data_IF_761345899470
#
_entry.id   IF_761345899470
#
_cell.length_a   1.000
_cell.length_b   1.000
_cell.length_c   1.000
_cell.angle_alpha   90.00
_cell.angle_beta   90.00
_cell.angle_gamma   90.00
#
_symmetry.space_group_name_H-M   'P 1'
#
loop_
_entity.id
_entity.type
_entity.pdbx_description
1 polymer ?
#
# COMPACT_ATOMS: atom_id res chain seq x y z
N UNK A 1 -43.01 5.80 16.26
CA UNK A 1 -42.14 6.50 16.84
C UNK A 1 -40.86 5.70 15.80
N UNK A 2 -40.48 6.14 14.04
CA UNK A 2 -39.63 6.09 13.59
C UNK A 2 -38.29 6.95 13.99
N UNK A 3 -37.30 5.60 13.98
CA UNK A 3 -36.10 6.22 14.18
C UNK A 3 -35.46 5.83 12.50
N UNK A 4 -35.11 6.90 11.61
CA UNK A 4 -34.54 7.06 10.67
C UNK A 4 -33.09 6.81 10.90
N UNK A 5 -31.98 6.24 10.50
CA UNK A 5 -30.84 5.44 10.02
C UNK A 5 -30.96 6.71 8.67
N UNK A 6 -30.02 7.87 9.49
CA UNK A 6 -28.95 8.41 8.25
C UNK A 6 -28.09 7.48 7.75
N UNK A 7 -28.32 7.28 6.55
CA UNK A 7 -27.35 6.89 5.47
C UNK A 7 -26.21 8.38 5.36
N UNK A 8 -24.94 7.69 5.64
CA UNK A 8 -24.15 8.64 4.94
C UNK A 8 -23.72 8.11 3.61
N UNK A 9 -24.48 8.94 2.30
CA UNK A 9 -24.20 9.25 1.15
C UNK A 9 -22.91 10.33 0.78
N UNK A 10 -22.12 10.22 0.44
CA UNK A 10 -21.11 10.56 0.18
C UNK A 10 -21.73 11.32 -1.48
N UNK A 11 -22.29 12.49 -1.81
CA UNK A 11 -23.01 13.15 -3.25
C UNK A 11 -21.94 13.70 -3.80
N UNK A 12 -20.99 13.27 -4.67
CA UNK A 12 -20.04 13.67 -5.68
C UNK A 12 -21.28 15.14 -6.24
N UNK A 13 -20.92 16.25 -6.20
CA UNK A 13 -21.51 17.44 -6.92
C UNK A 13 -20.81 17.90 -8.04
N UNK A 14 -19.96 17.56 -9.16
CA UNK A 14 -19.30 18.40 -9.74
C UNK A 14 -19.61 19.94 -9.86
N UNK A 15 -19.25 21.17 -9.55
CA UNK A 15 -19.52 22.41 -9.59
C UNK A 15 -19.24 22.74 -11.21
N UNK A 16 -20.74 22.97 -11.68
CA UNK A 16 -20.73 23.71 -12.36
C UNK A 16 -19.50 24.86 -12.69
N UNK A 17 -19.33 25.62 -13.72
CA UNK A 17 -18.49 26.35 -14.65
C UNK A 17 -19.23 28.13 -14.19
N UNK A 18 -18.63 28.86 -12.84
CA UNK A 18 -18.89 29.70 -12.34
C UNK A 18 -17.80 31.00 -13.05
N UNK A 19 -17.67 31.42 -13.83
CA UNK A 19 -16.88 32.71 -14.21
C UNK A 19 -16.65 33.74 -12.84
N UNK A 20 -15.76 33.85 -12.43
CA UNK A 20 -15.63 34.92 -11.13
C UNK A 20 -15.66 36.40 -11.80
N UNK A 21 -15.73 37.32 -11.26
CA UNK A 21 -15.40 38.20 -11.85
C UNK A 21 -14.45 38.60 -11.12
N UNK A 22 -13.20 39.01 -12.13
CA UNK A 22 -11.42 39.53 -11.15
C UNK A 22 -11.79 40.74 -10.42
N UNK A 23 -12.22 40.82 -8.62
CA UNK A 23 -11.87 41.96 -7.98
C UNK A 23 -10.39 42.20 -7.19
N UNK A 24 -9.74 42.97 -7.39
CA UNK A 24 -8.71 43.23 -6.72
C UNK A 24 -8.78 43.93 -5.71
N UNK A 25 -7.80 43.85 -4.48
CA UNK A 25 -8.40 44.52 -3.07
C UNK A 25 -8.24 44.11 -2.19
N UNK A 26 -7.67 44.11 -0.70
CA UNK A 26 -7.90 44.10 0.29
C UNK A 26 -7.19 42.82 1.47
N UNK A 27 -6.17 42.47 1.53
CA UNK A 27 -5.36 41.11 1.95
C UNK A 27 -5.63 41.62 3.46
N UNK A 28 -6.72 41.43 4.36
CA UNK A 28 -7.06 41.48 5.91
C UNK A 28 -5.64 41.22 6.54
N UNK A 29 -4.52 41.80 7.12
CA UNK A 29 -3.56 41.70 8.08
C UNK A 29 -3.37 40.36 8.62
N UNK A 30 -2.29 40.19 8.15
CA UNK A 30 -0.83 39.40 8.36
C UNK A 30 -1.18 39.20 10.13
N UNK A 31 -1.47 37.82 10.20
CA UNK A 31 -1.75 37.17 11.58
C UNK A 31 -0.35 36.68 11.86
N UNK A 32 0.85 37.26 12.43
CA UNK A 32 1.55 37.54 12.51
C UNK A 32 2.20 36.46 13.26
N UNK A 33 2.35 35.26 13.48
CA UNK A 33 2.21 34.20 14.53
C UNK A 33 2.01 32.68 14.91
N UNK A 34 0.69 32.70 14.00
CA UNK A 34 -0.13 31.31 13.87
C UNK A 34 0.06 30.38 12.68
N UNK A 35 0.65 29.45 12.52
CA UNK A 35 0.48 28.80 11.44
C UNK A 35 -0.83 27.55 11.32
N UNK A 36 -0.21 26.45 10.34
CA UNK A 36 -1.51 25.04 10.42
C UNK A 36 -0.54 24.27 11.45
N UNK A 37 0.67 24.62 11.62
CA UNK A 37 1.21 23.57 12.68
C UNK A 37 0.81 24.08 14.16
N UNK A 38 0.33 25.13 14.37
CA UNK A 38 -0.04 25.41 15.48
C UNK A 38 -1.46 25.03 15.97
N UNK A 39 -2.11 25.21 15.21
CA UNK A 39 -3.84 24.81 15.00
C UNK A 39 -3.45 23.48 14.96
N UNK A 40 -2.43 22.35 14.05
CA UNK A 40 -2.84 21.02 14.69
C UNK A 40 -2.46 20.43 15.94
N UNK A 41 -1.42 21.58 16.59
CA UNK A 41 -0.85 21.07 17.71
C UNK A 41 -1.99 21.04 18.68
N UNK A 42 -2.93 22.13 18.68
CA UNK A 42 -3.86 22.59 19.65
C UNK A 42 -4.92 21.36 19.23
N UNK A 43 -5.34 21.20 17.83
CA UNK A 43 -6.42 20.04 17.70
C UNK A 43 -6.01 18.52 17.86
N UNK A 44 -4.31 18.22 18.39
CA UNK A 44 -4.24 16.63 17.65
C UNK A 44 -5.00 16.32 18.51
N UNK A 45 -4.85 15.67 19.87
CA UNK A 45 -5.72 14.92 20.68
C UNK A 45 -6.94 14.65 20.40
N UNK A 46 -7.75 15.58 20.30
CA UNK A 46 -9.25 15.73 20.06
C UNK A 46 -9.22 15.02 18.58
N UNK A 47 -8.53 15.27 17.77
CA UNK A 47 -8.73 14.74 16.14
C UNK A 47 -8.42 13.05 16.06
N UNK A 48 -7.36 12.89 16.94
CA UNK A 48 -7.17 11.53 16.90
C UNK A 48 -8.19 10.48 17.71
N UNK A 49 -8.67 11.19 19.09
CA UNK A 49 -9.93 10.35 19.35
C UNK A 49 -11.24 10.37 18.13
N UNK A 50 -11.67 11.37 17.67
CA UNK A 50 -12.71 11.99 16.31
C UNK A 50 -12.64 10.98 15.11
N UNK A 51 -11.29 10.63 14.86
CA UNK A 51 -10.79 9.86 13.72
C UNK A 51 -11.13 8.09 14.07
N UNK A 52 -10.35 8.07 15.61
CA UNK A 52 -10.93 6.73 15.81
C UNK A 52 -12.43 6.36 15.99
N UNK A 53 -13.05 7.25 16.23
CA UNK A 53 -14.20 7.14 15.54
C UNK A 53 -15.28 6.91 14.66
N UNK A 54 -14.46 7.88 13.96
CA UNK A 54 -15.16 8.07 12.67
C UNK A 54 -14.60 6.65 11.50
N UNK A 55 -13.10 6.22 11.41
CA UNK A 55 -12.77 5.32 11.08
C UNK A 55 -11.90 4.09 11.57
N UNK A 56 -11.53 3.27 10.93
CA UNK A 56 -10.26 2.15 11.63
C UNK A 56 -9.65 2.54 12.36
N UNK A 57 -9.38 2.70 13.50
CA UNK A 57 -8.10 2.64 14.14
C UNK A 57 -6.68 2.76 13.23
N UNK A 58 -6.55 1.73 13.00
CA UNK A 58 -5.29 1.67 11.90
C UNK A 58 -5.17 2.48 10.77
N UNK A 59 -6.39 2.49 10.45
CA UNK A 59 -6.56 4.49 9.27
C UNK A 59 -6.73 5.44 9.65
N UNK A 60 -6.92 5.74 11.12
CA UNK A 60 -6.39 7.05 11.75
C UNK A 60 -4.74 7.43 12.34
N UNK A 61 -4.10 6.06 12.60
CA UNK A 61 -3.20 6.22 13.03
C UNK A 61 -1.74 6.40 11.76
N UNK A 62 -2.31 6.10 10.26
CA UNK A 62 -1.40 6.16 9.39
C UNK A 62 -2.01 7.60 8.94
N UNK A 63 -2.98 8.16 9.23
CA UNK A 63 -3.49 9.51 8.58
C UNK A 63 -2.83 9.92 9.79
N UNK A 64 -2.75 10.44 11.18
CA UNK A 64 -1.92 11.16 12.39
C UNK A 64 -0.39 11.04 12.15
N UNK A 65 0.03 9.84 11.22
CA UNK A 65 1.27 9.96 11.01
C UNK A 65 1.53 10.31 10.44
N UNK A 66 1.16 10.42 8.95
CA UNK A 66 1.23 11.49 8.18
C UNK A 66 1.49 12.73 8.26
N UNK A 67 0.61 13.40 8.74
CA UNK A 67 0.16 14.58 9.49
C UNK A 67 1.28 15.26 10.55
N UNK A 68 1.81 14.26 11.30
CA UNK A 68 2.89 14.63 12.12
C UNK A 68 4.08 14.93 11.27
N UNK A 69 3.99 14.35 10.66
CA UNK A 69 5.44 14.11 9.52
C UNK A 69 5.74 15.14 8.69
N UNK A 70 4.00 15.82 8.40
CA UNK A 70 3.95 17.48 7.61
C UNK A 70 3.87 18.17 8.43
N UNK A 71 3.75 18.33 9.22
CA UNK A 71 3.67 19.52 10.94
C UNK A 71 4.78 19.01 11.49
N UNK A 72 5.71 18.32 11.37
CA UNK A 72 7.31 18.19 11.97
C UNK A 72 8.08 19.29 11.23
N UNK A 73 8.09 19.45 9.70
CA UNK A 73 8.71 20.38 9.04
C UNK A 73 8.66 21.81 9.45
N UNK A 74 9.82 22.24 9.10
CA UNK A 74 10.65 24.04 9.70
C UNK A 74 9.65 24.65 8.48
N UNK A 75 8.83 24.64 7.73
CA UNK A 75 8.29 25.75 6.70
C UNK A 75 7.12 25.78 7.27
N UNK A 76 6.71 26.76 7.88
CA UNK A 76 5.61 27.33 8.53
C UNK A 76 4.23 27.36 7.04
N UNK A 77 3.21 26.40 7.34
CA UNK A 77 2.17 26.30 6.76
C UNK A 77 1.25 27.63 7.38
N UNK A 78 0.79 28.78 6.13
CA UNK A 78 0.41 29.40 6.47
C UNK A 78 -1.05 29.90 5.66
N UNK A 79 -1.04 29.90 4.43
CA UNK A 79 -1.84 29.34 3.49
C UNK A 79 -2.37 28.48 2.94
N UNK A 80 -3.39 28.29 1.99
CA UNK A 80 -3.31 26.84 1.44
C UNK A 80 -2.51 26.57 0.37
N UNK A 81 -1.94 27.96 -0.58
CA UNK A 81 -1.56 27.71 -1.70
C UNK A 81 0.15 26.88 -0.55
N UNK A 82 0.79 26.88 0.20
CA UNK A 82 1.76 26.63 1.04
C UNK A 82 2.06 25.25 1.01
N UNK A 83 0.67 24.08 0.97
CA UNK A 83 0.51 22.90 0.60
C UNK A 83 0.82 21.97 -1.02
N UNK A 84 1.14 23.26 -1.29
CA UNK A 84 1.09 22.97 -3.00
C UNK A 84 2.80 22.22 -3.14
N UNK A 85 2.92 21.08 -3.20
CA UNK A 85 3.80 20.30 -3.55
C UNK A 85 4.85 19.10 -2.21
N UNK A 86 4.04 19.88 -1.01
CA UNK A 86 4.38 19.04 0.06
C UNK A 86 3.61 17.86 0.54
N UNK A 87 2.59 17.82 0.07
CA UNK A 87 1.69 16.74 0.26
C UNK A 87 1.42 15.43 -0.29
N UNK A 88 1.63 14.42 -0.31
CA UNK A 88 0.62 13.48 -1.50
C UNK A 88 0.33 12.28 -0.12
N UNK A 89 -0.88 11.72 -1.01
CA UNK A 89 -1.53 10.17 -0.44
C UNK A 89 -1.89 9.87 0.89
N UNK A 90 -1.33 9.83 2.44
CA UNK A 90 -2.15 9.75 3.31
C UNK A 90 -2.41 11.17 4.22
N UNK A 91 -1.40 11.80 3.77
CA UNK A 91 -1.44 13.33 4.29
C UNK A 91 -2.38 14.41 3.95
N UNK A 92 -3.02 14.19 2.64
CA UNK A 92 -4.54 14.69 2.43
C UNK A 92 -5.29 14.39 3.06
N UNK A 93 -5.43 12.85 2.89
CA UNK A 93 -6.80 12.06 3.56
C UNK A 93 -6.89 12.56 5.35
N UNK A 94 -5.19 12.90 5.77
CA UNK A 94 -5.48 13.49 7.48
C UNK A 94 -5.69 15.05 7.44
N UNK A 95 -5.37 15.52 6.22
CA UNK A 95 -5.15 17.16 6.42
C UNK A 95 -6.72 17.35 6.72
N UNK A 96 -7.99 16.28 5.36
CA UNK A 96 -9.24 16.64 5.61
C UNK A 96 -9.79 16.21 6.66
N UNK A 97 -8.84 15.13 7.28
CA UNK A 97 -9.91 14.87 8.47
C UNK A 97 -10.24 15.93 9.78
N UNK A 98 -8.76 16.63 9.70
CA UNK A 98 -8.86 17.83 10.65
C UNK A 98 -9.83 18.98 10.18
N UNK A 99 -10.05 19.40 9.22
CA UNK A 99 -10.88 20.17 8.46
C UNK A 99 -11.89 19.73 8.46
N UNK A 100 -12.70 18.31 8.22
CA UNK A 100 -13.70 17.74 8.80
C UNK A 100 -14.14 18.05 10.41
N UNK A 101 -12.75 18.00 11.03
CA UNK A 101 -13.22 17.90 12.52
C UNK A 101 -13.09 19.84 13.06
N UNK A 102 -12.80 20.32 12.47
CA UNK A 102 -12.79 21.72 12.69
C UNK A 102 -14.58 22.14 12.39
N UNK A 103 -14.66 21.95 10.97
CA UNK A 103 -15.97 22.20 10.69
C UNK A 103 -17.01 21.78 11.41
N UNK A 104 -17.20 20.38 11.62
CA UNK A 104 -18.34 19.63 12.33
C UNK A 104 -18.54 19.70 13.80
N UNK A 105 -16.87 19.34 14.43
CA UNK A 105 -17.26 19.72 15.95
C UNK A 105 -16.39 21.14 16.14
N UNK A 106 -16.21 22.05 16.03
CA UNK A 106 -15.57 22.84 16.25
C UNK A 106 -16.78 23.73 15.85
N UNK A 107 -17.43 24.08 14.54
CA UNK A 107 -18.49 24.83 14.08
C UNK A 107 -17.78 26.30 13.60
N UNK A 108 -16.48 25.65 12.88
CA UNK A 108 -15.45 26.70 12.17
C UNK A 108 -15.63 26.64 10.99
N UNK A 109 -16.15 27.67 9.56
CA UNK A 109 -15.50 27.14 8.25
C UNK A 109 -14.72 28.02 7.58
N UNK A 110 -14.07 28.43 8.61
CA UNK A 110 -12.61 28.95 8.65
C UNK A 110 -11.18 28.16 9.56
N UNK A 111 -10.29 28.68 8.92
CA UNK A 111 -8.81 28.62 9.37
C UNK A 111 -7.61 29.67 8.97
N UNK A 112 -7.08 29.96 9.75
CA UNK A 112 -6.34 31.17 9.30
C UNK A 112 -6.86 31.55 8.57
N UNK A 113 -7.67 32.60 8.68
CA UNK A 113 -8.54 33.47 7.94
C UNK A 113 -9.47 33.00 6.27
N UNK A 114 -8.53 32.05 5.98
CA UNK A 114 -9.47 31.38 5.01
C UNK A 114 -9.87 30.18 4.74
N UNK A 115 -11.24 30.22 4.02
CA UNK A 115 -12.48 29.19 4.22
C UNK A 115 -11.45 27.69 4.19
N UNK A 116 -12.31 27.02 4.23
CA UNK A 116 -11.79 25.29 4.67
C UNK A 116 -12.10 24.52 3.34
N UNK A 117 -13.40 25.16 2.33
CA UNK A 117 -13.51 25.01 1.14
C UNK A 117 -12.24 25.45 0.14
N UNK A 118 -11.40 26.19 0.34
CA UNK A 118 -9.94 26.52 -0.17
C UNK A 118 -9.10 25.68 0.04
N UNK A 119 -8.80 25.74 1.35
CA UNK A 119 -8.20 24.58 2.17
C UNK A 119 -7.94 22.81 0.96
N UNK A 120 -9.15 22.66 1.08
CA UNK A 120 -9.42 21.52 0.46
C UNK A 120 -9.87 21.40 -0.93
N UNK A 121 -9.14 22.53 -1.47
CA UNK A 121 -8.95 22.43 -3.25
C UNK A 121 -7.54 21.94 -3.46
N UNK A 122 -6.34 22.48 -2.81
CA UNK A 122 -4.82 21.94 -1.98
C UNK A 122 -4.72 20.87 -1.84
N UNK A 123 -5.73 19.99 -1.31
CA UNK A 123 -5.64 18.57 -0.60
C UNK A 123 -6.26 17.48 -1.40
N UNK A 124 -6.32 17.29 -2.82
CA UNK A 124 -7.21 16.34 -3.26
C UNK A 124 -7.14 15.19 -2.84
N UNK A 125 -8.01 14.48 -2.91
CA UNK A 125 -8.11 12.72 -2.75
C UNK A 125 -7.89 12.18 -4.22
N UNK A 126 -6.87 11.90 -4.59
CA UNK A 126 -7.04 11.31 -5.79
C UNK A 126 -7.11 10.11 -6.00
N UNK A 127 -7.91 9.71 -6.99
CA UNK A 127 -7.82 8.40 -7.35
C UNK A 127 -7.11 7.75 -7.01
N UNK A 128 -7.67 6.27 -6.55
CA UNK A 128 -6.34 5.28 -6.66
C UNK A 128 -6.46 4.45 -8.19
N UNK A 129 -5.06 4.55 -8.82
CA UNK A 129 -5.22 3.91 -10.37
C UNK A 129 -5.47 2.60 -10.21
N UNK A 130 -6.16 2.16 -11.52
CA UNK A 130 -6.48 0.60 -11.73
C UNK A 130 -5.12 -0.23 -11.89
N UNK A 131 -4.95 -1.20 -10.64
CA UNK A 131 -3.84 -2.13 -11.63
C UNK A 131 -4.84 -3.64 -12.61
N UNK A 132 -3.97 -3.10 -13.60
CA UNK A 132 -4.62 -4.24 -14.90
C UNK A 132 -3.72 -5.19 -14.93
N UNK A 133 -3.76 -5.89 -13.87
CA UNK A 133 -2.67 -7.21 -14.20
C UNK A 133 -3.52 -8.26 -14.00
N UNK A 134 -3.61 -9.30 -15.05
CA UNK A 134 -4.04 -10.40 -15.00
C UNK A 134 -3.20 -11.43 -15.24
N UNK A 135 -3.16 -12.53 -14.11
CA UNK A 135 -2.13 -13.86 -14.38
C UNK A 135 -2.77 -14.78 -15.38
N UNK A 136 -1.56 -15.66 -16.13
CA UNK A 136 -2.49 -16.97 -16.57
C UNK A 136 -2.53 -18.14 -16.11
N UNK A 137 -2.64 -19.18 -16.21
CA UNK A 137 -2.76 -20.16 -15.53
C UNK A 137 -1.71 -20.79 -15.12
N UNK A 138 -0.60 -20.61 -16.07
CA UNK A 138 0.80 -21.20 -16.12
C UNK A 138 1.63 -20.13 -15.50
N UNK A 139 1.19 -19.00 -15.60
CA UNK A 139 2.02 -18.29 -14.39
C UNK A 139 1.28 -18.28 -12.71
N UNK A 140 0.07 -18.66 -12.37
CA UNK A 140 -0.14 -19.27 -11.36
C UNK A 140 0.30 -20.54 -10.50
N UNK A 141 0.76 -21.66 -11.86
CA UNK A 141 1.27 -22.59 -11.40
C UNK A 141 2.29 -22.52 -11.60
N UNK A 142 3.64 -21.77 -12.14
CA UNK A 142 4.77 -21.66 -12.11
C UNK A 142 5.07 -20.73 -10.51
N UNK A 143 3.92 -19.72 -10.45
CA UNK A 143 4.01 -18.99 -9.18
C UNK A 143 4.49 -19.91 -8.04
N UNK A 144 2.91 -20.73 -7.93
CA UNK A 144 2.91 -22.09 -6.91
C UNK A 144 4.27 -22.66 -6.67
N UNK A 145 4.59 -23.22 -8.01
CA UNK A 145 5.97 -23.93 -7.99
C UNK A 145 7.27 -23.40 -7.32
N UNK A 146 6.91 -22.09 -6.86
CA UNK A 146 8.60 -21.24 -6.47
C UNK A 146 7.90 -20.79 -5.08
N UNK A 147 6.69 -21.00 -4.87
CA UNK A 147 6.32 -20.86 -3.16
C UNK A 147 6.87 -21.91 -2.37
N UNK A 148 7.14 -21.29 -0.99
CA UNK A 148 8.17 -22.56 -0.09
C UNK A 148 6.95 -23.48 0.59
N UNK A 149 7.20 -24.46 0.48
CA UNK A 149 6.31 -25.48 0.69
C UNK A 149 5.56 -24.75 1.97
N UNK A 150 6.04 -24.37 3.20
CA UNK A 150 5.14 -24.05 4.27
C UNK A 150 4.09 -22.94 4.17
N UNK A 151 4.51 -22.32 2.54
CA UNK A 151 3.56 -20.79 2.04
C UNK A 151 2.45 -21.63 1.46
N UNK A 152 2.37 -22.61 0.97
CA UNK A 152 1.64 -23.46 -0.24
C UNK A 152 0.22 -22.84 0.11
N UNK A 153 -0.15 -23.88 1.24
CA UNK A 153 -1.56 -23.88 1.73
C UNK A 153 -2.19 -22.42 1.74
N UNK A 154 -1.45 -21.14 2.04
CA UNK A 154 -1.61 -19.96 2.01
C UNK A 154 -2.04 -19.45 0.45
N UNK A 155 -1.11 -19.69 -0.24
CA UNK A 155 -1.35 -19.65 -1.50
C UNK A 155 -2.50 -20.54 -2.96
N UNK A 156 -2.68 -21.69 -2.12
CA UNK A 156 -4.16 -22.44 -2.17
C UNK A 156 -5.40 -21.87 -1.71
N UNK A 157 -5.65 -21.67 -0.49
CA UNK A 157 -6.44 -20.90 -0.42
C UNK A 157 -6.59 -19.58 -0.82
N UNK A 158 -5.81 -18.72 -1.34
CA UNK A 158 -5.96 -17.58 -2.30
C UNK A 158 -6.30 -18.25 -3.57
N UNK A 159 -6.44 -19.56 -4.37
CA UNK A 159 -6.37 -19.52 -5.36
C UNK A 159 -8.34 -20.15 -5.46
N UNK A 160 -8.55 -20.71 -4.24
CA UNK A 160 -9.88 -21.61 -4.58
C UNK A 160 -10.40 -20.69 -3.94
N UNK A 161 -10.58 -19.03 -2.88
CA UNK A 161 -11.57 -18.63 -2.55
C UNK A 161 -11.59 -17.14 -3.29
N UNK A 162 -10.61 -17.19 -3.81
CA UNK A 162 -10.40 -15.38 -4.48
C UNK A 162 -10.67 -14.40 -3.33
N UNK A 163 -10.62 -14.56 -2.20
CA UNK A 163 -10.74 -13.26 -1.06
C UNK A 163 -10.07 -12.41 -0.37
N UNK A 164 -9.86 -11.78 -0.04
CA UNK A 164 -8.75 -10.93 0.22
C UNK A 164 -7.82 -11.29 1.11
N UNK A 165 -6.63 -11.45 0.85
CA UNK A 165 -5.60 -11.77 2.41
C UNK A 165 -5.44 -11.67 3.33
N UNK A 166 -6.09 -10.19 3.89
CA UNK A 166 -6.40 -10.52 5.07
C UNK A 166 -7.64 -10.68 5.84
N UNK A 167 -8.29 -11.02 4.68
CA UNK A 167 -9.84 -11.66 5.25
C UNK A 167 -9.46 -13.31 5.40
N UNK A 168 -8.41 -13.79 4.44
CA UNK A 168 -8.11 -15.17 4.50
C UNK A 168 -7.46 -15.28 6.35
N UNK A 169 -6.30 -14.66 6.09
CA UNK A 169 -5.56 -14.49 7.40
C UNK A 169 -6.71 -14.35 9.11
N UNK A 170 -7.67 -13.64 8.96
CA UNK A 170 -7.96 -12.99 9.58
C UNK A 170 -9.22 -14.40 10.23
N UNK A 171 -9.56 -14.71 9.35
CA UNK A 171 -10.48 -16.38 8.98
C UNK A 171 -9.69 -17.60 9.86
N UNK A 172 -8.52 -17.82 9.19
CA UNK A 172 -7.85 -18.90 9.14
C UNK A 172 -7.55 -19.03 10.79
N UNK A 173 -6.98 -18.00 11.26
CA UNK A 173 -5.97 -17.77 12.26
C UNK A 173 -7.15 -17.77 14.04
N UNK A 174 -8.37 -17.22 13.53
CA UNK A 174 -9.69 -17.79 14.16
C UNK A 174 -10.78 -18.73 14.33
N UNK A 175 -10.10 -19.93 13.55
CA UNK A 175 -11.10 -21.07 12.83
C UNK A 175 -11.01 -22.14 13.63
N UNK A 176 -12.47 -22.33 13.97
CA UNK A 176 -12.58 -23.62 15.14
C UNK A 176 -13.03 -25.12 13.88
N UNK A 177 -12.65 -25.79 13.73
CA UNK A 177 -13.02 -27.32 13.11
C UNK A 177 -14.32 -27.28 13.03
N UNK A 178 -15.23 -27.46 14.08
CA UNK A 178 -16.53 -27.09 14.34
C UNK A 178 -17.53 -26.13 13.34
N UNK A 179 -16.71 -25.26 13.26
CA UNK A 179 -17.63 -24.26 12.27
C UNK A 179 -17.34 -24.77 10.72
N UNK A 180 -16.66 -25.61 10.26
CA UNK A 180 -16.46 -26.01 8.78
C UNK A 180 -17.80 -26.88 8.61
N UNK A 181 -18.47 -25.87 7.45
CA UNK A 181 -19.61 -26.96 7.11
C UNK A 181 -19.09 -27.66 5.43
N UNK A 182 -19.33 -28.84 5.40
CA UNK A 182 -19.65 -29.60 4.54
C UNK A 182 -20.67 -29.43 3.83
N UNK A 183 -20.37 -29.52 2.19
CA UNK A 183 -21.41 -29.06 1.30
C UNK A 183 -21.08 -29.77 -0.53
N UNK A 184 -22.73 -30.10 -1.07
CA UNK A 184 -22.27 -30.81 -2.29
C UNK A 184 -23.07 -31.59 -2.33
N UNK A 185 -23.13 -32.93 -3.33
CA UNK A 185 -23.90 -34.26 -3.11
C UNK A 185 -23.37 -35.04 -2.43
N UNK A 186 -21.91 -35.03 -2.68
CA UNK A 186 -20.41 -36.18 -1.86
C UNK A 186 -20.23 -35.21 -1.01
N UNK A 187 -20.37 -34.23 -0.68
CA UNK A 187 -19.03 -33.01 0.47
C UNK A 187 -17.70 -32.86 0.18
N UNK A 188 -18.20 -32.39 -1.29
CA UNK A 188 -16.40 -32.03 -2.33
C UNK A 188 -16.27 -30.65 -1.84
N UNK A 189 -17.11 -29.45 -1.32
CA UNK A 189 -16.97 -28.22 -0.77
C UNK A 189 -16.81 -28.01 0.32
N UNK A 190 -15.85 -27.35 0.81
CA UNK A 190 -16.16 -26.89 2.76
C UNK A 190 -16.27 -25.29 2.56
N UNK A 191 -17.08 -24.76 3.72
CA UNK A 191 -16.90 -23.58 3.54
C UNK A 191 -17.16 -23.14 5.07
N UNK A 192 -16.14 -22.35 5.52
CA UNK A 192 -16.31 -21.21 6.97
C UNK A 192 -16.77 -20.17 6.75
N UNK A 193 -17.16 -19.79 7.73
CA UNK A 193 -18.13 -18.12 8.28
C UNK A 193 -16.96 -17.31 8.23
N UNK A 194 -17.00 -16.46 7.30
CA UNK A 194 -15.66 -15.43 7.72
C UNK A 194 -16.89 -14.09 8.12
N UNK A 195 -18.42 -14.00 8.87
CA UNK A 195 -19.25 -13.44 9.27
C UNK A 195 -18.21 -12.38 10.33
N UNK A 196 -17.94 -12.80 11.38
CA UNK A 196 -17.21 -12.54 12.60
C UNK A 196 -15.95 -10.87 11.86
N UNK A 197 -15.81 -11.27 11.06
CA UNK A 197 -14.44 -10.74 10.32
C UNK A 197 -14.93 -9.91 9.01
N UNK A 198 -16.28 -9.78 8.92
CA UNK A 198 -16.80 -8.90 7.71
C UNK A 198 -17.39 -7.19 8.53
N UNK A 199 -16.14 -6.70 8.88
CA UNK A 199 -16.69 -5.45 9.35
C UNK A 199 -16.53 -4.03 8.07
N UNK A 200 -17.28 -3.44 7.94
CA UNK A 200 -17.36 -1.94 7.38
C UNK A 200 -18.34 -2.58 6.04
N UNK A 201 -18.16 -2.36 4.57
CA UNK A 201 -18.69 -2.23 3.74
C UNK A 201 -17.96 -3.25 2.34
N UNK A 202 -17.05 -3.71 3.21
CA UNK A 202 -16.42 -5.08 2.40
C UNK A 202 -16.30 -6.39 3.36
N UNK A 203 -17.86 -7.16 2.95
CA UNK A 203 -18.36 -8.12 3.76
C UNK A 203 -18.38 -9.62 2.29
N UNK A 204 -17.14 -10.45 3.12
CA UNK A 204 -16.88 -11.60 2.79
C UNK A 204 -17.80 -12.42 3.96
N UNK A 205 -18.83 -13.14 3.67
CA UNK A 205 -19.38 -13.97 4.52
C UNK A 205 -18.79 -15.72 5.04
N UNK A 206 -18.21 -15.96 3.97
CA UNK A 206 -17.94 -17.29 3.91
C UNK A 206 -16.50 -17.61 2.71
N UNK A 207 -15.42 -18.49 3.00
CA UNK A 207 -14.49 -19.21 2.66
C UNK A 207 -14.88 -20.04 1.59
N UNK A 208 -15.16 -20.32 0.90
CA UNK A 208 -15.48 -21.63 0.11
C UNK A 208 -14.08 -22.38 -0.49
N UNK A 209 -13.83 -23.40 -0.45
CA UNK A 209 -12.61 -24.39 -1.16
C UNK A 209 -12.86 -25.75 -0.88
N UNK A 210 -11.95 -26.65 -1.72
CA UNK A 210 -12.61 -28.26 -1.69
C UNK A 210 -12.41 -28.53 -0.61
N UNK A 211 -13.10 -29.65 -0.11
CA UNK A 211 -13.32 -30.60 1.36
C UNK A 211 -12.07 -31.08 1.35
N UNK A 212 -11.27 -31.89 0.52
CA UNK A 212 -9.90 -32.12 0.49
C UNK A 212 -8.78 -31.45 1.01
N UNK A 213 -8.62 -30.19 0.93
CA UNK A 213 -8.41 -29.25 1.01
C UNK A 213 -7.93 -28.85 3.01
N UNK A 214 -8.83 -29.52 3.59
CA UNK A 214 -9.46 -29.28 4.64
C UNK A 214 -7.71 -29.57 5.92
N UNK A 215 -7.32 -31.12 5.63
CA UNK A 215 -5.93 -31.50 6.48
C UNK A 215 -5.21 -30.28 6.09
N UNK A 216 -4.67 -29.76 4.84
CA UNK A 216 -3.84 -29.31 5.31
C UNK A 216 -3.69 -27.77 5.37
N UNK A 217 -5.24 -27.24 5.42
CA UNK A 217 -5.46 -25.93 6.08
C UNK A 217 -4.98 -25.60 7.41
N UNK A 218 -5.55 -26.83 8.23
CA UNK A 218 -5.41 -26.99 9.77
C UNK A 218 -4.25 -27.09 9.85
N UNK A 219 -3.14 -27.91 9.29
CA UNK A 219 -1.86 -28.34 9.27
C UNK A 219 -1.12 -26.60 9.32
N UNK A 220 -1.38 -25.74 8.20
CA UNK A 220 -1.08 -24.62 7.69
C UNK A 220 -1.67 -23.47 9.39
N UNK A 221 -2.71 -23.55 9.42
CA UNK A 221 -3.31 -22.81 10.97
C UNK A 221 -2.34 -23.19 12.26
N UNK A 222 -1.93 -24.56 12.30
CA UNK A 222 -0.89 -24.33 13.42
C UNK A 222 0.33 -24.08 13.26
N UNK A 223 1.12 -23.99 12.07
CA UNK A 223 2.33 -23.80 11.20
C UNK A 223 2.66 -22.19 12.21
N UNK A 224 3.98 -22.32 12.48
CA UNK A 224 4.21 -20.12 13.16
C UNK A 224 4.25 -19.61 11.57
N UNK A 225 4.50 -20.18 10.76
CA UNK A 225 4.31 -19.31 9.53
C UNK A 225 3.02 -18.54 9.28
N UNK A 226 1.59 -19.28 9.59
CA UNK A 226 0.63 -18.35 9.55
C UNK A 226 0.40 -17.24 10.65
N UNK A 227 1.31 -17.23 11.14
CA UNK A 227 1.06 -16.15 12.38
C UNK A 227 2.38 -15.13 12.26
N UNK A 228 3.01 -15.07 10.67
CA UNK A 228 4.08 -13.92 10.26
C UNK A 228 2.97 -12.69 9.96
N UNK A 229 4.04 -11.81 10.21
CA UNK A 229 3.04 -10.15 9.84
C UNK A 229 3.34 -10.36 8.62
N UNK A 230 1.70 -9.86 8.34
CA UNK A 230 1.18 -9.96 6.69
C UNK A 230 2.14 -8.93 5.70
N UNK A 231 3.01 -8.35 5.63
CA UNK A 231 3.96 -7.95 4.90
C UNK A 231 4.87 -9.11 4.34
N UNK A 232 5.07 -9.74 5.41
CA UNK A 232 6.28 -10.51 5.12
C UNK A 232 5.04 -11.55 4.31
N UNK A 233 4.46 -12.20 4.88
CA UNK A 233 3.26 -13.06 4.80
C UNK A 233 3.04 -12.89 2.59
N UNK A 234 2.66 -11.43 2.47
CA UNK A 234 1.90 -11.17 1.03
C UNK A 234 3.51 -11.05 0.21
N UNK A 235 5.01 -10.92 0.51
CA UNK A 235 6.02 -11.34 -0.16
C UNK A 235 6.07 -12.75 -0.27
N UNK A 236 5.90 -13.48 0.42
CA UNK A 236 5.99 -14.89 0.68
C UNK A 236 5.14 -15.68 -0.24
N UNK A 237 4.18 -15.36 -0.62
CA UNK A 237 3.08 -15.83 -1.27
C UNK A 237 2.95 -15.30 -3.13
N UNK A 238 3.75 -14.26 -2.94
CA UNK A 238 4.14 -13.57 -4.45
C UNK A 238 4.91 -14.20 -4.89
N UNK A 239 5.33 -14.02 -6.26
CA UNK A 239 5.83 -14.21 -7.48
C UNK A 239 5.51 -13.62 -8.93
N UNK A 240 7.25 -12.89 -9.22
CA UNK A 240 6.55 -11.73 -10.49
C UNK A 240 5.35 -11.43 -10.92
N UNK A 241 4.82 -11.33 -11.41
CA UNK A 241 3.12 -10.76 -11.34
C UNK A 241 2.06 -11.53 -10.79
N UNK A 242 2.08 -12.58 -10.22
CA UNK A 242 1.64 -13.00 -9.27
C UNK A 242 1.21 -12.48 -7.58
N UNK A 243 0.41 -11.98 -7.05
CA UNK A 243 0.15 -11.88 -5.71
C UNK A 243 -0.82 -12.07 -5.49
N UNK A 244 -0.99 -11.96 -3.90
CA UNK A 244 -2.85 -12.42 -3.79
C UNK A 244 -3.87 -11.48 -4.05
N UNK A 245 -3.31 -9.65 -4.23
CA UNK A 245 -4.38 -9.23 -5.23
C UNK A 245 -4.66 -9.71 -7.11
N UNK A 246 -3.21 -10.03 -7.07
CA UNK A 246 -3.68 -11.03 -8.64
C UNK A 246 -3.99 -12.08 -9.19
N UNK A 247 -3.90 -12.80 -8.00
CA UNK A 247 -4.87 -14.42 -7.67
C UNK A 247 -6.20 -14.08 -7.48
N UNK A 248 -6.75 -13.34 -7.05
CA UNK A 248 -8.07 -12.69 -6.70
C UNK A 248 -8.53 -12.28 -7.74
N UNK A 249 -7.96 -11.37 -8.65
CA UNK A 249 -8.64 -11.22 -10.05
C UNK A 249 -8.61 -12.33 -11.47
N UNK A 250 -7.49 -13.48 -11.46
CA UNK A 250 -7.51 -14.47 -12.02
C UNK A 250 -8.19 -15.60 -11.60
N UNK A 251 -8.82 -15.49 -9.78
CA UNK A 251 -10.06 -16.52 -9.69
C UNK A 251 -11.43 -16.12 -10.17
N UNK A 252 -11.40 -14.58 -10.40
CA UNK A 252 -12.44 -14.01 -11.06
C UNK A 252 -12.68 -14.53 -12.34
N UNK A 253 -11.82 -14.25 -13.33
CA UNK A 253 -11.96 -14.62 -14.87
C UNK A 253 -12.10 -16.18 -14.89
N UNK A 254 -10.74 -16.89 -14.26
CA UNK A 254 -11.59 -18.44 -14.20
C UNK A 254 -12.61 -18.86 -13.81
N UNK A 255 -13.30 -18.52 -12.77
CA UNK A 255 -14.78 -18.66 -12.51
C UNK A 255 -15.92 -18.42 -13.99
N UNK A 256 -15.50 -17.04 -14.09
CA UNK A 256 -16.36 -16.15 -15.72
C UNK A 256 -16.09 -17.20 -16.65
N UNK A 257 -14.95 -18.01 -16.95
CA UNK A 257 -14.31 -18.79 -18.36
C UNK A 257 -14.86 -19.88 -17.86
N UNK A 258 -15.16 -20.41 -16.81
CA UNK A 258 -15.87 -21.78 -16.62
C UNK A 258 -17.25 -21.79 -16.02
N UNK A 259 -18.15 -20.26 -16.87
CA UNK A 259 -19.40 -20.48 -17.01
C UNK A 259 -20.22 -20.23 -15.45
N UNK A 260 -19.42 -19.49 -14.27
CA UNK A 260 -20.23 -19.47 -13.16
C UNK A 260 -20.03 -17.45 -13.56
N UNK A 261 -21.92 -17.60 -13.10
CA UNK A 261 -22.26 -15.98 -13.26
C UNK A 261 -21.61 -15.15 -12.23
N UNK A 262 -21.79 -13.99 -12.67
CA UNK A 262 -20.73 -12.97 -12.05
C UNK A 262 -21.54 -12.97 -10.80
N UNK A 263 -22.91 -12.79 -10.62
CA UNK A 263 -23.05 -12.54 -9.44
C UNK A 263 -22.84 -13.96 -8.28
N UNK A 264 -22.61 -15.07 -8.54
CA UNK A 264 -22.75 -16.32 -7.52
C UNK A 264 -20.56 -15.90 -7.81
N UNK A 265 -19.74 -15.36 -8.99
CA UNK A 265 -18.63 -15.37 -8.68
C UNK A 265 -18.26 -13.95 -7.80
N UNK A 266 -18.88 -13.14 -7.51
CA UNK A 266 -18.73 -11.64 -6.55
C UNK A 266 -19.43 -12.29 -5.32
N UNK A 267 -19.87 -13.00 -5.25
CA UNK A 267 -20.76 -13.68 -3.47
C UNK A 267 -19.46 -14.21 -2.81
N UNK A 268 -18.76 -15.49 -4.17
CA UNK A 268 -17.89 -16.53 -3.32
C UNK A 268 -16.84 -15.49 -3.18
N UNK A 269 -16.13 -14.33 -3.97
CA UNK A 269 -15.24 -13.55 -3.61
C UNK A 269 -15.56 -12.27 -2.28
N UNK A 270 -16.85 -12.14 -1.43
CA UNK A 270 -17.24 -11.52 -1.35
C UNK A 270 -17.16 -9.71 -1.39
N UNK A 271 -17.58 -9.58 -2.70
CA UNK A 271 -17.93 -8.86 -3.65
C UNK A 271 -19.48 -7.76 -3.35
N UNK A 272 -19.96 -8.37 -2.94
CA UNK A 272 -21.68 -8.19 -2.89
C UNK A 272 -21.58 -7.96 -1.30
N UNK A 273 -22.13 -7.10 -0.82
CA UNK A 273 -23.14 -6.47 0.47
C UNK A 273 -23.83 -7.29 0.86
N UNK A 274 -24.26 -8.47 1.49
CA UNK A 274 -25.29 -9.13 1.57
C UNK A 274 -26.41 -8.39 2.55
N UNK A 275 -27.18 -7.27 1.33
CA UNK A 275 -28.57 -6.50 1.88
C UNK A 275 -29.12 -7.31 1.95
N UNK A 276 -29.80 -8.64 1.30
CA UNK A 276 -30.91 -9.78 0.95
C UNK A 276 -30.86 -10.44 1.64
N UNK A 277 -32.12 -10.49 1.82
CA UNK A 277 -32.91 -11.42 3.05
C UNK A 277 -32.53 -12.87 3.50
N UNK A 278 -32.47 -13.76 3.78
CA UNK A 278 -32.07 -14.88 4.88
C UNK A 278 -32.18 -15.67 3.40
N UNK A 279 -33.56 -15.69 3.12
CA UNK A 279 -33.63 -17.11 1.54
C UNK A 279 -32.92 -16.53 0.02
N UNK A 280 -32.50 -15.30 -0.39
CA UNK A 280 -31.41 -14.99 -0.98
C UNK A 280 -30.48 -15.13 -1.10
N UNK A 281 -29.46 -15.05 0.67
CA UNK A 281 -28.30 -15.88 0.90
C UNK A 281 -28.37 -17.28 1.00
N UNK A 282 -29.27 -17.64 1.02
CA UNK A 282 -29.03 -19.61 1.71
C UNK A 282 -28.89 -19.38 -0.28
N UNK A 283 -29.63 -18.97 -0.72
CA UNK A 283 -30.09 -19.43 -2.59
C UNK A 283 -28.54 -18.57 -2.99
N UNK A 284 -27.59 -18.16 -2.78
CA UNK A 284 -26.46 -17.28 -3.18
C UNK A 284 -25.16 -18.99 -2.34
N UNK A 285 -25.49 -19.06 -1.41
CA UNK A 285 -24.30 -20.48 -0.83
C UNK A 285 -24.62 -21.65 -1.69
N UNK A 286 -26.03 -21.97 -1.76
CA UNK A 286 -26.41 -23.25 -2.69
C UNK A 286 -25.46 -23.09 -4.36
N UNK A 287 -25.90 -21.65 -4.78
CA UNK A 287 -25.21 -21.38 -6.32
C UNK A 287 -23.96 -21.47 -6.02
N UNK A 288 -23.33 -20.56 -4.84
CA UNK A 288 -21.45 -20.92 -4.82
C UNK A 288 -21.00 -22.43 -4.94
N UNK A 289 -21.83 -23.37 -4.06
CA UNK A 289 -21.10 -24.75 -3.50
C UNK A 289 -21.42 -25.47 -5.39
N UNK A 290 -22.72 -25.32 -5.91
CA UNK A 290 -23.06 -25.95 -7.18
C UNK A 290 -22.17 -25.21 -8.32
N UNK A 291 -21.73 -24.36 -8.35
CA UNK A 291 -20.91 -23.81 -9.35
C UNK A 291 -19.32 -24.26 -9.44
N UNK A 292 -18.82 -24.56 -7.74
CA UNK A 292 -17.76 -24.53 -7.39
C UNK A 292 -16.94 -25.93 -7.74
N UNK A 293 -17.79 -27.02 -7.62
CA UNK A 293 -17.71 -28.44 -7.80
C UNK A 293 -17.19 -28.60 -9.20
N UNK A 294 -17.89 -28.60 -10.31
CA UNK A 294 -17.14 -28.96 -11.52
C UNK A 294 -15.40 -28.18 -11.13
N UNK A 295 -15.27 -26.88 -10.82
CA UNK A 295 -14.08 -26.73 -10.78
C UNK A 295 -13.00 -27.12 -9.81
N UNK A 296 -12.84 -27.99 -9.07
CA UNK A 296 -11.93 -28.63 -8.36
C UNK A 296 -11.35 -29.51 -9.26
N UNK A 297 -12.08 -29.92 -9.97
CA UNK A 297 -10.98 -30.67 -11.59
C UNK A 297 -9.91 -29.46 -12.23
N UNK A 298 -10.41 -28.56 -12.78
CA UNK A 298 -9.96 -27.41 -13.34
C UNK A 298 -8.84 -26.85 -12.70
N UNK A 299 -8.95 -26.35 -11.42
CA UNK A 299 -7.75 -25.48 -10.96
C UNK A 299 -6.34 -26.32 -11.42
N UNK A 300 -4.84 -25.47 -11.91
CA UNK A 300 -4.25 -25.01 -12.95
C UNK A 300 -3.24 -25.97 -11.70
N UNK A 301 -3.86 -26.11 -10.48
CA UNK A 301 -2.35 -26.24 -9.67
C UNK A 301 -2.92 -27.57 -9.14
N UNK A 302 -2.66 -28.87 -8.92
CA UNK A 302 -2.70 -30.16 -7.87
C UNK A 302 -1.73 -29.90 -6.71
N UNK A 303 -2.36 -29.57 -5.43
CA UNK A 303 -1.07 -29.80 -4.84
C UNK A 303 -0.58 -31.11 -4.19
N UNK A 304 -1.36 -32.49 -4.80
CA UNK A 304 -0.68 -33.74 -4.59
C UNK A 304 0.34 -33.87 -5.81
N UNK A 305 0.68 -33.44 -6.87
CA UNK A 305 0.95 -33.60 -7.86
C UNK A 305 2.92 -33.20 -7.87
N UNK A 306 3.68 -34.09 -8.31
CA UNK A 306 5.02 -33.97 -8.10
C UNK A 306 5.25 -32.35 -9.16
N UNK A 307 6.21 -31.90 -8.10
CA UNK A 307 6.44 -30.09 -8.68
C UNK A 307 7.78 -30.51 -9.37
N UNK A 308 7.35 -30.03 -10.99
CA UNK A 308 8.66 -29.44 -11.15
C UNK A 308 9.44 -28.70 -10.80
N UNK A 309 10.68 -28.84 -10.37
CA UNK A 309 11.73 -28.19 -10.01
C UNK A 309 11.79 -27.38 -11.04
N UNK A 310 10.84 -26.13 -10.73
CA UNK A 310 11.12 -25.03 -11.60
C UNK A 310 12.64 -24.22 -10.62
N UNK A 311 13.58 -24.53 -11.37
CA UNK A 311 14.95 -23.51 -10.60
C UNK A 311 14.57 -22.29 -10.48
N UNK A 312 14.06 -21.22 -9.54
CA UNK A 312 14.21 -20.08 -9.36
C UNK A 312 15.12 -19.93 -10.58
N UNK A 313 15.01 -18.99 -11.92
CA UNK A 313 15.43 -18.52 -12.84
C UNK A 313 16.27 -17.89 -12.40
N UNK A 314 17.58 -17.87 -12.38
CA UNK A 314 18.68 -16.86 -12.33
C UNK A 314 17.97 -15.60 -12.57
N UNK A 315 17.48 -14.48 -11.63
CA UNK A 315 17.23 -13.15 -12.68
C UNK A 315 17.83 -12.96 -13.85
N UNK A 316 16.62 -13.25 -14.83
CA UNK A 316 17.43 -13.09 -16.55
C UNK A 316 18.19 -12.02 -16.46
N UNK A 317 19.59 -12.01 -17.04
CA UNK A 317 19.90 -11.12 -17.24
C UNK A 317 19.53 -9.62 -18.02
N UNK A 318 19.04 -8.80 -17.32
CA UNK A 318 18.12 -7.50 -17.74
C UNK A 318 19.02 -7.62 -19.65
N UNK A 319 18.17 -8.02 -20.27
CA UNK A 319 18.80 -7.48 -21.26
C UNK A 319 18.65 -6.23 -21.88
N UNK A 320 19.86 -5.28 -22.06
CA UNK A 320 19.89 -4.22 -22.66
C UNK A 320 18.96 -3.66 -23.77
N UNK A 321 17.78 -3.10 -23.71
CA UNK A 321 17.04 -2.45 -24.84
C UNK A 321 17.41 -2.58 -25.87
N UNK A 322 17.21 -3.73 -26.84
CA UNK A 322 17.38 -3.86 -28.05
C UNK A 322 17.60 -2.44 -29.10
N UNK A 323 18.92 -2.00 -29.72
CA UNK A 323 19.47 -1.15 -30.55
C UNK A 323 18.59 -0.07 -30.47
N UNK A 324 18.05 0.44 -29.06
CA UNK A 324 17.93 1.79 -29.01
C UNK A 324 19.04 2.91 -29.35
N UNK A 325 19.20 3.77 -30.04
CA UNK A 325 20.07 4.64 -30.11
C UNK A 325 20.81 5.06 -28.66
N UNK A 326 22.09 4.59 -28.30
CA UNK A 326 22.66 5.06 -26.94
C UNK A 326 22.09 6.22 -26.49
N UNK A 327 21.45 6.43 -25.51
CA UNK A 327 21.03 7.75 -24.83
C UNK A 327 22.11 8.10 -23.61
N UNK A 328 22.59 9.14 -23.29
CA UNK A 328 24.10 8.84 -22.50
C UNK A 328 23.73 8.84 -21.39
N UNK A 329 25.21 8.03 -20.65
CA UNK A 329 25.32 7.57 -19.40
C UNK A 329 24.63 8.59 -18.41
N UNK A 330 24.56 7.66 -17.31
CA UNK A 330 24.00 8.60 -16.56
C UNK A 330 24.98 9.53 -16.07
N UNK A 331 25.82 9.30 -15.93
CA UNK A 331 27.08 11.09 -15.72
C UNK A 331 26.89 11.66 -16.65
N UNK A 332 26.76 11.86 -18.38
CA UNK A 332 26.25 12.48 -19.24
C UNK A 332 25.13 13.17 -18.82
N UNK A 333 23.80 12.82 -18.76
CA UNK A 333 22.67 12.82 -18.27
C UNK A 333 22.72 14.23 -17.05
N UNK A 334 23.70 13.43 -16.06
CA UNK A 334 23.86 14.36 -14.85
C UNK A 334 24.53 16.21 -15.20
N UNK A 335 25.80 15.74 -16.27
CA UNK A 335 26.43 16.85 -16.18
C UNK A 335 25.43 17.74 -17.54
N UNK A 336 24.36 17.13 -17.98
CA UNK A 336 23.29 18.23 -18.88
C UNK A 336 22.94 19.04 -17.68
N UNK A 337 22.50 18.63 -16.67
CA UNK A 337 21.12 18.55 -15.79
C UNK A 337 21.84 19.12 -14.50
N UNK A 338 22.65 19.18 -14.16
CA UNK A 338 23.52 19.18 -12.56
C UNK A 338 22.68 20.66 -12.11
N UNK A 339 23.17 21.72 -12.69
CA UNK A 339 22.53 22.94 -12.34
C UNK A 339 21.00 23.53 -12.41
N UNK A 340 20.06 22.68 -13.33
CA UNK A 340 18.56 23.13 -13.13
C UNK A 340 17.95 21.56 -12.16
N UNK A 341 18.90 20.82 -11.98
CA UNK A 341 18.51 20.11 -10.55
C UNK A 341 19.23 20.64 -9.14
N UNK A 342 20.22 21.35 -9.05
CA UNK A 342 20.55 22.08 -7.95
C UNK A 342 19.79 23.58 -7.56
N UNK A 343 18.93 23.95 -8.63
CA UNK A 343 18.09 25.34 -8.50
C UNK A 343 16.73 24.12 -8.34
N UNK A 344 16.28 23.42 -8.76
CA UNK A 344 14.95 22.86 -8.64
C UNK A 344 15.25 21.81 -6.85
N UNK A 345 16.47 21.29 -6.74
CA UNK A 345 16.35 21.25 -5.40
C UNK A 345 16.36 22.30 -4.26
N UNK A 346 16.96 23.40 -4.30
CA UNK A 346 16.69 24.47 -3.90
C UNK A 346 15.32 25.20 -3.33
N UNK A 347 14.74 25.29 -4.73
CA UNK A 347 13.55 25.42 -5.13
C UNK A 347 12.37 25.40 -4.37
N UNK A 348 12.23 23.89 -4.18
CA UNK A 348 11.61 22.50 -3.66
C UNK A 348 11.68 22.20 -2.36
N UNK A 349 12.88 22.64 -1.57
CA UNK A 349 13.46 22.04 -0.17
C UNK A 349 13.96 20.86 -0.27
N UNK A 350 13.85 19.92 -1.40
CA UNK A 350 14.00 18.73 -1.34
C UNK A 350 15.81 18.58 -1.15
N UNK A 351 16.54 18.50 -0.85
CA UNK A 351 17.95 18.16 -0.30
C UNK A 351 18.66 19.26 -0.42
N UNK A 352 17.83 20.30 0.11
CA UNK A 352 18.67 21.70 0.74
C UNK A 352 19.29 21.18 1.80
N UNK A 353 20.88 22.51 1.80
CA UNK A 353 21.03 22.86 4.10
C UNK A 353 21.02 24.24 3.46
N UNK A 354 21.16 24.94 4.36
CA UNK A 354 21.37 26.31 4.74
C UNK A 354 22.57 26.35 5.19
N UNK A 355 24.27 26.84 4.58
CA UNK A 355 25.09 27.12 4.72
C UNK A 355 25.38 28.39 6.49
N UNK A 356 26.53 27.60 6.68
CA UNK A 356 26.90 29.46 7.84
C UNK A 356 26.38 30.68 7.48
N UNK A 357 26.32 31.34 6.43
CA UNK A 357 26.48 32.27 6.22
C UNK A 357 24.77 32.27 5.33
N UNK A 358 23.76 31.52 6.09
CA UNK A 358 22.66 31.43 5.83
C UNK A 358 22.19 31.61 4.39
N UNK A 359 22.94 31.18 3.57
CA UNK A 359 22.45 30.38 1.92
C UNK A 359 22.00 29.13 1.54
N UNK A 360 20.89 29.24 0.53
CA UNK A 360 20.75 28.14 0.29
C UNK A 360 21.71 27.33 -0.63
N UNK A 361 21.40 26.17 0.03
CA UNK A 361 22.46 25.05 -0.84
C UNK A 361 22.04 23.82 -1.07
N UNK A 362 22.07 23.11 -2.42
CA UNK A 362 21.49 21.50 -2.29
C UNK A 362 22.78 20.68 -2.30
N UNK A 363 22.51 20.14 -0.77
CA UNK A 363 23.52 18.90 -0.24
C UNK A 363 23.28 17.66 -1.67
N UNK A 364 22.05 17.51 -2.31
CA UNK A 364 22.06 16.34 -2.81
C UNK A 364 22.54 16.22 -4.06
N UNK A 365 22.94 17.48 -4.99
CA UNK A 365 23.92 18.10 -6.32
C UNK A 365 25.04 17.87 -5.77
N UNK A 366 25.45 18.49 -4.49
CA UNK A 366 27.10 18.18 -4.04
C UNK A 366 27.23 16.83 -3.75
N UNK A 367 26.00 16.01 -3.35
CA UNK A 367 26.44 14.28 -3.35
C UNK A 367 26.62 13.64 -4.61
N UNK A 368 25.68 14.21 -5.77
CA UNK A 368 25.47 13.04 -6.86
C UNK A 368 27.30 13.69 -7.62
N UNK A 369 27.40 14.69 -7.94
CA UNK A 369 28.54 15.40 -8.35
C UNK A 369 29.75 14.90 -7.41
N UNK A 370 29.90 14.47 -6.14
CA UNK A 370 31.06 13.88 -5.69
C UNK A 370 31.12 12.14 -6.11
N UNK A 371 29.54 11.72 -6.18
CA UNK A 371 29.44 10.53 -6.67
C UNK A 371 29.94 10.13 -8.23
N UNK A 372 28.93 10.69 -9.40
CA UNK A 372 29.59 10.98 -10.52
C UNK A 372 30.97 11.81 -11.42
N UNK A 373 31.54 12.50 -10.55
CA UNK A 373 32.59 12.95 -11.17
C UNK A 373 33.61 11.67 -11.87
N UNK A 374 33.78 10.48 -10.87
CA UNK A 374 34.95 9.46 -11.35
C UNK A 374 33.96 8.17 -11.68
N UNK A 375 32.68 8.37 -11.71
CA UNK A 375 32.45 7.15 -12.05
C UNK A 375 31.36 6.89 -13.70
N UNK A 376 31.57 6.26 -14.04
CA UNK A 376 30.70 6.10 -15.19
C UNK A 376 30.01 4.95 -15.19
N UNK A 377 28.47 5.23 -15.13
CA UNK A 377 27.19 4.53 -14.99
C UNK A 377 26.47 4.12 -16.45
N UNK A 378 26.78 3.18 -17.13
CA UNK A 378 26.32 3.23 -18.51
C UNK A 378 24.92 1.96 -18.31
N UNK A 379 24.72 1.51 -17.31
CA UNK A 379 23.17 0.89 -16.72
C UNK A 379 23.45 0.60 -15.54
N UNK A 380 22.12 0.25 -14.76
CA UNK A 380 21.77 -0.02 -13.56
C UNK A 380 22.91 -0.49 -12.66
N UNK A 381 23.37 -2.05 -13.07
CA UNK A 381 24.28 -2.88 -12.96
C UNK A 381 25.23 -2.37 -12.27
N UNK A 382 25.83 -1.16 -13.04
CA UNK A 382 27.38 -0.67 -12.63
C UNK A 382 27.22 0.36 -11.25
N UNK A 383 26.01 0.45 -10.70
CA UNK A 383 25.60 0.94 -9.19
C UNK A 383 26.69 -0.40 -8.41
N UNK A 384 27.93 -0.39 -7.83
CA UNK A 384 28.24 -1.61 -7.54
C UNK A 384 28.14 -0.77 -5.51
N UNK A 385 28.02 -1.73 -4.45
CA UNK A 385 27.60 -1.13 -3.32
C UNK A 385 29.43 -1.30 -2.84
N UNK A 386 29.49 -0.86 -1.79
CA UNK A 386 29.07 -0.04 -0.55
C UNK A 386 28.95 1.70 -1.27
N UNK A 387 27.60 1.78 -1.26
CA UNK A 387 26.98 3.74 -1.93
C UNK A 387 27.19 4.37 -0.29
N UNK A 388 27.16 5.42 -0.15
CA UNK A 388 26.99 6.00 1.40
C UNK A 388 25.24 6.05 1.03
N UNK A 389 24.48 5.88 2.03
CA UNK A 389 23.04 6.73 2.03
C UNK A 389 22.81 8.08 1.32
N UNK A 390 23.59 8.67 1.69
CA UNK A 390 23.72 9.97 0.82
C UNK A 390 23.22 10.01 -0.60
N UNK A 391 24.32 9.78 -0.77
CA UNK A 391 24.31 9.82 -2.15
C UNK A 391 23.40 8.48 -2.93
N UNK A 392 22.84 7.45 -2.41
CA UNK A 392 21.69 6.62 -2.83
C UNK A 392 20.29 7.79 -2.74
N UNK A 393 20.49 8.37 -1.79
CA UNK A 393 19.09 9.25 -1.72
C UNK A 393 18.99 10.35 -2.65
N UNK A 394 20.32 10.96 -3.06
CA UNK A 394 20.54 12.23 -3.93
C UNK A 394 20.38 11.56 -5.21
N UNK A 395 21.19 10.31 -5.79
CA UNK A 395 20.21 9.77 -7.12
C UNK A 395 19.36 9.53 -7.14
N UNK A 396 18.16 8.98 -6.01
CA UNK A 396 16.86 8.44 -6.09
C UNK A 396 16.21 9.70 -6.53
N UNK A 397 16.64 11.12 -6.38
CA UNK A 397 16.17 12.10 -5.71
C UNK A 397 15.98 12.95 -7.45
N UNK A 398 17.38 13.00 -7.59
CA UNK A 398 17.51 13.20 -9.44
C UNK A 398 16.87 12.18 -10.07
N UNK A 399 16.52 11.25 -10.28
CA UNK A 399 15.76 10.05 -10.91
C UNK A 399 14.74 10.33 -10.83
N UNK A 400 13.83 9.73 -9.69
CA UNK A 400 12.98 9.73 -9.44
C UNK A 400 11.72 11.36 -9.60
N UNK A 401 12.69 12.16 -9.07
CA UNK A 401 11.36 13.50 -8.77
C UNK A 401 12.07 14.70 -10.16
N UNK A 402 13.24 14.57 -10.48
CA UNK A 402 13.92 15.74 -11.21
C UNK A 402 13.34 15.02 -13.01
N UNK A 403 14.05 14.11 -13.08
CA UNK A 403 14.27 13.63 -14.82
C UNK A 403 13.21 13.00 -15.54
N UNK A 404 11.66 12.74 -14.50
CA UNK A 404 10.86 12.29 -15.14
C UNK A 404 9.77 13.82 -16.00
N UNK A 405 10.40 15.00 -15.53
CA UNK A 405 9.64 16.28 -16.26
C UNK A 405 10.87 16.60 -17.09
N UNK A 406 11.24 16.17 -17.72
CA UNK A 406 12.92 16.68 -18.52
C UNK A 406 13.00 15.84 -19.41
N UNK A 407 12.74 14.82 -19.56
CA UNK A 407 12.98 14.03 -20.86
C UNK A 407 14.24 13.42 -21.36
N UNK A 408 14.83 12.57 -20.71
CA UNK A 408 16.26 12.14 -21.00
C UNK A 408 16.30 10.54 -20.01
N UNK A 409 15.26 9.33 -20.15
CA UNK A 409 15.93 8.14 -19.46
C UNK A 409 17.24 7.47 -19.70
N UNK A 410 18.02 7.71 -18.47
CA UNK A 410 19.83 7.19 -18.73
C UNK A 410 20.20 5.70 -19.34
N UNK A 411 20.70 5.56 -20.28
CA UNK A 411 21.00 5.06 -20.66
C UNK A 411 20.04 3.63 -21.66
N UNK A 412 18.90 4.17 -21.64
CA UNK A 412 17.46 3.84 -22.27
C UNK A 412 17.14 2.82 -21.43
N UNK A 413 17.30 2.74 -20.03
CA UNK A 413 16.26 2.04 -18.95
C UNK A 413 15.66 2.80 -17.98
N UNK A 414 14.42 2.24 -17.99
CA UNK A 414 13.44 3.14 -17.22
C UNK A 414 13.65 3.49 -15.97
N UNK A 415 13.40 4.80 -15.51
CA UNK A 415 13.75 5.63 -14.00
C UNK A 415 13.14 3.88 -12.72
N UNK A 416 12.11 2.89 -13.24
CA UNK A 416 12.07 2.15 -12.18
C UNK A 416 13.06 0.86 -12.23
N UNK A 417 13.88 0.68 -13.40
CA UNK A 417 15.14 -0.17 -13.58
C UNK A 417 16.08 0.64 -12.93
N UNK A 418 16.31 1.83 -12.78
CA UNK A 418 17.34 2.42 -11.72
C UNK A 418 17.05 2.24 -10.76
N UNK A 419 15.52 2.60 -10.03
CA UNK A 419 15.26 2.52 -8.92
C UNK A 419 15.16 1.18 -8.30
N UNK A 420 15.12 0.30 -8.95
CA UNK A 420 15.42 -1.48 -8.24
C UNK A 420 17.13 -1.01 -7.68
N UNK A 421 17.89 -0.69 -8.57
CA UNK A 421 19.46 -0.94 -8.17
C UNK A 421 20.20 0.16 -7.63
N UNK A 422 19.44 1.43 -7.56
CA UNK A 422 19.56 1.89 -6.37
C UNK A 422 19.00 2.07 -4.96
N UNK A 423 19.21 0.85 -4.33
CA UNK A 423 18.16 0.33 -3.19
C UNK A 423 19.09 0.58 -1.98
N UNK A 424 18.65 1.13 -0.92
CA UNK A 424 18.94 1.12 0.39
C UNK A 424 19.30 -0.54 0.75
N UNK A 425 18.22 -1.78 0.43
CA UNK A 425 18.63 -2.84 0.63
C UNK A 425 20.20 -3.68 0.33
N UNK A 426 20.45 -3.33 -0.91
CA UNK A 426 21.74 -3.96 -2.03
C UNK A 426 22.61 -3.52 -1.49
N UNK A 427 22.73 -2.24 -0.01
CA UNK A 427 23.91 -2.06 0.51
C UNK A 427 23.99 -1.98 1.85
N UNK A 428 23.19 -3.40 2.32
CA UNK A 428 23.79 -4.02 3.71
C UNK A 428 24.97 -5.24 3.56
N UNK A 429 26.16 -4.81 4.41
CA UNK A 429 27.06 -5.95 4.06
C UNK A 429 26.32 -7.22 4.42
N UNK A 430 26.51 -8.60 3.56
CA UNK A 430 25.88 -9.81 4.65
C UNK A 430 26.87 -9.76 5.81
N UNK A 431 25.86 -9.74 7.08
CA UNK A 431 26.27 -9.99 8.30
C UNK A 431 26.23 -8.90 9.25
N UNK A 432 25.60 -7.38 8.64
CA UNK A 432 25.02 -6.51 9.45
C UNK A 432 24.03 -6.73 10.39
N UNK A 433 23.66 -8.07 10.79
CA UNK A 433 22.24 -8.00 12.03
C UNK A 433 22.34 -7.45 12.73
N UNK A 434 21.78 -6.53 13.90
CA UNK A 434 21.99 -5.60 14.94
C UNK A 434 21.92 -6.82 15.67
N UNK A 435 22.77 -6.65 15.96
CA UNK A 435 23.24 -7.49 17.87
C UNK A 435 21.95 -7.23 18.53
N UNK A 436 20.76 -8.11 19.22
CA UNK A 436 19.65 -7.62 20.22
C UNK A 436 20.64 -7.27 21.67
N UNK A 437 20.08 -6.07 21.79
CA UNK A 437 20.82 -6.00 23.06
C UNK A 437 20.13 -6.84 24.58
N UNK A 438 21.04 -7.19 25.10
CA UNK A 438 20.50 -8.32 26.24
C UNK A 438 19.75 -8.42 27.03
N UNK A 439 18.06 -8.33 26.93
CA UNK A 439 17.30 -8.13 27.96
C UNK A 439 17.64 -7.26 29.31
N UNK A 440 16.83 -6.83 30.18
CA UNK A 440 17.60 -6.07 31.36
C UNK A 440 16.80 -7.38 32.20
N UNK A 441 18.18 -7.88 33.31
CA UNK A 441 17.83 -8.80 34.25
C UNK A 441 16.84 -9.09 34.98
N UNK A 442 15.28 -9.72 35.31
CA UNK A 442 14.69 -9.59 36.08
C UNK A 442 15.18 -9.57 37.71
N UNK A 443 15.07 -8.36 38.21
CA UNK A 443 15.31 -7.98 39.53
C UNK A 443 14.18 -8.93 40.32
N UNK A 444 14.64 -10.05 41.17
CA UNK A 444 13.99 -10.57 42.03
C UNK A 444 14.20 -9.85 43.14
N UNK A 445 12.59 -9.91 43.80
CA UNK A 445 12.62 -9.04 45.37
C UNK A 445 12.32 -10.47 45.98
N UNK A 446 12.88 -10.14 46.92
CA UNK A 446 12.67 -11.20 48.72
C UNK A 446 11.35 -10.81 48.84
N UNK A 447 10.35 -12.27 49.22
CA UNK A 447 9.33 -13.00 49.61
C UNK A 447 9.71 -12.51 51.43
N UNK A 448 8.40 -11.66 51.41
CA UNK A 448 8.33 -11.13 53.08
C UNK A 448 7.66 -12.26 53.62
N UNK A 449 8.32 -12.84 54.89
CA UNK A 449 8.12 -13.99 55.74
C UNK A 449 7.17 -13.19 56.37
N UNK A 450 5.68 -13.95 56.51
CA UNK A 450 4.21 -13.55 57.45
C UNK A 450 4.89 -14.08 58.87
N UNK A 451 4.80 -13.47 59.76
CA UNK A 451 4.41 -13.75 61.48
C UNK A 451 2.97 -12.79 61.10
#
# INVERSE_FOLDING_TARGET
MELGEKRFGFIDRAPENFSEPRGDSDHPSDNIGISLQDIYQEYRDPLILWLKKNVKDSTADQYISAVDRLMGDEDLIRHPRDLEGLISGKADRGLRALFNYVEKEMDHDHILGEPLSKWRRYTPIKASGVVEIYPTDEEITEAYGMIAPAYRPLFLILMYTGNRLTQILDTIQSIDQSEITYAGPNKEIAHISAAAQARGTKRSYRLFFPAAFIPDLMKFQENPASREEYASLLQKVSSGRVSAKTIRKWHLNFMIENGVSESIADFIQGRTPATVGSAHYLNKVKGATEALIPLITRYPVDPKAPIKKISKPAPAPVQPPGNTPQKGSLQEIWIKHADGFKQWSIKTGKGKITTPEGKPRSQAADQISGYLKNTQIRQPSDIHAPIPKAKITALRLFIRNYLPGKEDTPAGYTIDQWLKEINYTKQKPPGSARKKAPAPAKKTTPRRAKA
#
